data_IF_359109534425
#
_entry.id   IF_359109534425
#
_cell.length_a   1.000
_cell.length_b   1.000
_cell.length_c   1.000
_cell.angle_alpha   90.00
_cell.angle_beta   90.00
_cell.angle_gamma   90.00
#
_symmetry.space_group_name_H-M   'P 1'
#
loop_
_entity.id
_entity.type
_entity.pdbx_description
1 polymer ?
#
# COMPACT_ATOMS: atom_id res chain seq x y z
N UNK A 1 -4.77 3.83 -5.22
CA UNK A 1 -3.49 4.13 -5.96
C UNK A 1 -2.30 3.96 -5.02
N UNK A 2 -2.39 4.57 -3.84
CA UNK A 2 -1.31 4.49 -2.85
C UNK A 2 -0.79 3.06 -2.72
N UNK A 3 -1.70 2.09 -2.68
CA UNK A 3 -1.30 0.69 -2.56
C UNK A 3 -0.14 0.36 -3.50
N UNK A 4 -0.06 1.08 -4.62
CA UNK A 4 1.01 0.85 -5.60
C UNK A 4 2.36 1.29 -5.05
N UNK A 5 2.36 2.17 -4.06
CA UNK A 5 3.60 2.66 -3.47
C UNK A 5 4.23 1.58 -2.58
N UNK A 6 5.49 1.27 -2.79
CA UNK A 6 6.20 0.25 -1.98
C UNK A 6 6.13 0.57 -0.49
N UNK A 7 5.93 1.84 -0.19
CA UNK A 7 5.81 2.28 1.20
C UNK A 7 4.37 2.16 1.67
N UNK A 8 3.45 2.15 0.72
CA UNK A 8 2.03 2.03 1.04
C UNK A 8 1.65 0.58 1.27
N UNK A 9 2.19 -0.32 0.46
CA UNK A 9 1.89 -1.74 0.59
C UNK A 9 2.14 -2.21 2.03
N UNK A 10 2.99 -1.48 2.74
CA UNK A 10 3.31 -1.80 4.12
C UNK A 10 2.42 -1.00 5.07
N UNK A 11 2.03 0.19 4.62
CA UNK A 11 1.20 1.08 5.42
C UNK A 11 -0.29 0.75 5.26
N UNK A 12 -0.66 0.27 4.07
CA UNK A 12 -2.06 -0.07 3.80
C UNK A 12 -2.16 -1.45 3.16
N UNK A 13 -1.84 -2.49 3.89
CA UNK A 13 -1.90 -3.89 3.38
C UNK A 13 -3.33 -4.29 2.99
N UNK A 14 -4.27 -4.00 3.87
CA UNK A 14 -5.68 -4.33 3.63
C UNK A 14 -6.14 -3.85 2.25
N UNK A 15 -5.46 -2.83 1.73
CA UNK A 15 -5.80 -2.27 0.42
C UNK A 15 -5.18 -3.10 -0.71
N UNK A 16 -3.94 -3.50 -0.52
CA UNK A 16 -3.23 -4.27 -1.54
C UNK A 16 -3.18 -5.76 -1.23
N UNK A 17 -3.09 -6.17 0.00
#
# INVERSE_FOLDING_TARGET
>A
GCXSDPRCNYDHPEIXX
#
